data_IF_077582027829
#
_entry.id   IF_077582027829
#
_cell.length_a   1.000
_cell.length_b   1.000
_cell.length_c   1.000
_cell.angle_alpha   90.00
_cell.angle_beta   90.00
_cell.angle_gamma   90.00
#
_symmetry.space_group_name_H-M   'P 1'
#
loop_
_entity.id
_entity.type
_entity.pdbx_description
1 polymer ?
#
# COMPACT_ATOMS: atom_id res chain seq x y z
N UNK A 1 17.32 75.98 -43.92
CA UNK A 1 17.53 76.01 -45.12
C UNK A 1 16.72 74.89 -46.05
N UNK A 2 15.80 75.20 -46.66
CA UNK A 2 14.98 74.40 -47.45
C UNK A 2 15.34 73.78 -48.58
N UNK A 3 14.65 73.07 -49.72
CA UNK A 3 14.25 71.45 -49.98
C UNK A 3 15.18 71.38 -51.27
N UNK A 4 14.01 70.70 -52.57
CA UNK A 4 12.81 69.72 -52.36
C UNK A 4 13.54 68.23 -52.90
N UNK A 5 12.25 67.42 -52.99
CA UNK A 5 11.04 67.29 -53.90
C UNK A 5 11.18 66.01 -55.07
N UNK A 6 10.06 65.02 -55.00
CA UNK A 6 9.12 65.01 -55.90
C UNK A 6 9.55 64.02 -56.57
N UNK A 7 8.91 63.05 -57.29
CA UNK A 7 7.81 62.57 -58.25
C UNK A 7 7.23 61.47 -58.63
N UNK A 8 6.60 60.84 -58.36
CA UNK A 8 5.75 60.10 -59.21
C UNK A 8 6.61 59.57 -60.71
N UNK A 9 5.61 58.26 -60.81
CA UNK A 9 4.42 57.73 -61.82
C UNK A 9 4.48 56.25 -62.01
N UNK A 10 3.77 54.74 -61.73
CA UNK A 10 2.69 55.12 -62.51
C UNK A 10 2.69 54.35 -63.63
N UNK A 11 1.53 53.37 -64.21
CA UNK A 11 1.42 52.03 -65.43
C UNK A 11 1.58 51.33 -65.37
N UNK A 12 1.15 50.31 -65.33
CA UNK A 12 -0.39 49.69 -65.83
C UNK A 12 -0.29 48.21 -66.80
N UNK A 13 -0.91 47.23 -66.35
CA UNK A 13 -1.28 45.98 -66.97
C UNK A 13 -0.28 45.55 -68.40
N UNK A 14 -0.57 44.10 -67.91
CA UNK A 14 -1.57 43.15 -68.85
C UNK A 14 -1.11 41.96 -68.92
N UNK A 15 -2.84 41.76 -68.44
CA UNK A 15 -3.16 39.60 -67.90
C UNK A 15 -2.62 38.58 -69.28
N UNK A 16 -2.25 38.04 -68.77
CA UNK A 16 -2.11 36.29 -69.73
C UNK A 16 -2.18 35.51 -68.80
N UNK A 17 -3.49 34.55 -69.30
CA UNK A 17 -3.91 33.38 -69.09
C UNK A 17 -3.17 32.58 -68.95
N UNK A 18 -2.03 31.25 -68.03
CA UNK A 18 -1.76 30.20 -68.16
C UNK A 18 -2.26 29.18 -67.44
N UNK A 19 -3.31 28.60 -68.19
CA UNK A 19 -3.38 27.09 -66.95
C UNK A 19 -2.71 26.25 -66.91
N UNK A 20 -2.37 26.22 -65.54
CA UNK A 20 -1.34 24.68 -65.21
C UNK A 20 -2.46 23.80 -64.35
N UNK A 21 -2.49 22.70 -64.43
CA UNK A 21 -2.78 21.65 -63.62
C UNK A 21 -2.43 21.68 -62.30
N UNK A 22 -3.18 22.09 -61.19
CA UNK A 22 -2.83 21.95 -59.89
C UNK A 22 -3.54 20.09 -59.71
N UNK A 23 -2.50 19.02 -59.61
CA UNK A 23 -2.50 17.66 -58.93
C UNK A 23 -2.98 18.02 -57.65
N UNK A 24 -4.60 17.67 -57.43
CA UNK A 24 -4.47 17.75 -55.98
C UNK A 24 -4.05 16.27 -55.45
N UNK A 25 -3.48 16.38 -54.61
CA UNK A 25 -2.75 15.76 -53.63
C UNK A 25 -4.04 15.73 -52.50
N UNK A 26 -4.62 14.48 -52.36
CA UNK A 26 -5.69 14.77 -51.18
C UNK A 26 -4.51 15.06 -49.81
N UNK A 27 -4.61 15.82 -48.80
CA UNK A 27 -4.46 15.84 -47.47
C UNK A 27 -4.31 14.57 -46.79
N UNK A 28 -3.18 14.32 -46.36
CA UNK A 28 -2.70 13.04 -45.55
C UNK A 28 -4.20 13.40 -44.40
N UNK A 29 -4.53 12.85 -44.18
CA UNK A 29 -5.50 11.98 -42.90
C UNK A 29 -4.55 12.25 -41.89
N UNK A 30 -4.22 13.64 -41.13
CA UNK A 30 -3.52 12.97 -39.89
C UNK A 30 -4.57 12.32 -38.92
N UNK A 31 -3.94 11.20 -38.47
CA UNK A 31 -4.56 10.61 -36.91
C UNK A 31 -5.42 11.81 -36.54
N UNK A 32 -6.96 11.34 -36.82
CA UNK A 32 -7.88 12.04 -35.97
C UNK A 32 -7.32 12.24 -34.82
N UNK A 33 -7.26 13.09 -34.04
CA UNK A 33 -7.16 14.10 -32.65
C UNK A 33 -8.34 13.79 -32.29
N UNK A 34 -8.86 12.28 -31.86
CA UNK A 34 -10.06 12.10 -30.81
C UNK A 34 -9.51 12.93 -29.48
N UNK A 35 -9.63 14.18 -29.55
CA UNK A 35 -10.00 15.10 -28.78
C UNK A 35 -11.03 14.91 -27.61
N UNK A 36 -10.94 13.28 -26.54
CA UNK A 36 -11.53 13.25 -25.58
C UNK A 36 -10.54 13.84 -24.33
N UNK A 37 -11.49 14.08 -23.27
CA UNK A 37 -11.36 15.00 -22.43
C UNK A 37 -10.18 14.05 -21.71
N UNK A 38 -9.05 14.34 -21.44
CA UNK A 38 -7.36 13.78 -20.61
C UNK A 38 -8.40 13.12 -19.28
N UNK A 39 -8.07 11.95 -18.96
CA UNK A 39 -8.59 11.62 -18.06
C UNK A 39 -7.82 12.04 -16.67
N UNK A 40 -8.68 12.76 -15.33
CA UNK A 40 -7.95 13.20 -14.52
C UNK A 40 -7.81 12.49 -13.19
N UNK A 41 -6.21 12.07 -13.20
CA UNK A 41 -6.41 11.00 -11.88
C UNK A 41 -5.36 11.71 -10.69
N UNK A 42 -5.49 10.81 -9.79
CA UNK A 42 -5.22 11.49 -8.52
C UNK A 42 -4.06 10.19 -8.11
N UNK A 43 -3.08 10.83 -7.59
CA UNK A 43 -2.09 10.14 -6.95
C UNK A 43 -1.37 10.30 -5.71
N UNK A 44 -0.99 9.45 -4.13
CA UNK A 44 -0.76 9.83 -3.32
C UNK A 44 0.70 10.37 -3.44
N UNK A 45 1.62 10.02 -4.10
CA UNK A 45 2.80 10.33 -4.41
C UNK A 45 3.40 10.34 -5.81
N UNK A 46 4.36 11.57 -5.67
CA UNK A 46 5.25 11.69 -7.00
C UNK A 46 6.00 10.59 -7.72
N UNK A 47 6.11 9.38 -7.24
CA UNK A 47 6.79 8.75 -8.16
C UNK A 47 5.39 7.72 -8.52
N UNK A 48 4.04 7.51 -7.76
CA UNK A 48 2.98 6.99 -8.09
C UNK A 48 2.39 7.75 -9.75
N UNK A 49 2.51 9.30 -9.62
CA UNK A 49 2.57 9.99 -10.01
C UNK A 49 3.35 10.28 -12.02
N UNK A 50 4.65 9.95 -11.59
CA UNK A 50 5.59 9.56 -12.90
C UNK A 50 4.88 8.11 -13.70
N UNK A 51 4.95 7.13 -13.18
CA UNK A 51 4.61 5.95 -13.67
C UNK A 51 3.34 6.19 -14.41
N UNK A 52 2.19 6.62 -13.55
CA UNK A 52 0.81 7.36 -14.31
C UNK A 52 1.32 7.81 -15.45
N UNK A 53 1.92 8.73 -15.24
CA UNK A 53 2.41 9.67 -16.50
C UNK A 53 3.31 8.47 -17.72
N UNK A 54 3.63 7.97 -17.18
CA UNK A 54 5.04 6.99 -18.61
C UNK A 54 3.80 6.53 -19.34
N UNK A 55 2.32 5.81 -18.64
CA UNK A 55 1.79 5.08 -19.40
C UNK A 55 0.53 6.11 -20.33
N UNK A 56 0.31 6.90 -19.25
CA UNK A 56 -0.90 8.10 -20.22
C UNK A 56 -0.73 8.59 -20.81
N UNK A 57 0.20 9.36 -20.61
CA UNK A 57 0.64 10.78 -21.36
C UNK A 57 0.07 11.63 -21.63
N UNK A 58 -0.19 12.33 -22.72
CA UNK A 58 -1.67 13.62 -23.11
C UNK A 58 -2.99 12.50 -22.78
N UNK A 59 -3.06 11.68 -22.59
CA UNK A 59 -4.62 11.14 -22.26
C UNK A 59 -4.73 11.13 -20.47
N UNK A 60 -3.72 11.85 -19.97
CA UNK A 60 -4.33 11.42 -18.56
C UNK A 60 -4.13 13.22 -18.00
N UNK A 61 -4.67 13.68 -17.26
CA UNK A 61 -3.59 14.87 -16.06
C UNK A 61 -3.47 14.38 -15.17
N UNK A 62 -2.21 13.93 -14.30
CA UNK A 62 -2.23 13.80 -12.96
C UNK A 62 -1.71 14.74 -11.95
N UNK A 63 -2.40 14.27 -10.63
CA UNK A 63 -2.19 15.36 -9.77
C UNK A 63 -1.70 14.52 -8.57
N UNK A 64 -0.49 14.67 -7.67
CA UNK A 64 0.30 14.17 -6.92
C UNK A 64 -0.11 14.78 -5.41
N UNK A 65 -1.17 13.96 -4.24
CA UNK A 65 -1.71 14.70 -3.65
C UNK A 65 0.15 14.78 -2.11
N UNK A 66 0.22 13.87 -2.18
CA UNK A 66 1.87 14.35 -1.60
C UNK A 66 2.73 15.38 -2.32
N UNK A 67 3.53 16.48 -1.99
CA UNK A 67 3.81 17.57 -2.99
C UNK A 67 5.02 16.90 -3.09
N UNK A 68 6.05 17.45 -4.37
CA UNK A 68 6.85 16.47 -4.46
C UNK A 68 8.28 16.94 -3.04
N UNK A 69 9.17 16.32 -2.69
CA UNK A 69 9.82 16.37 -1.68
C UNK A 69 9.03 15.89 0.12
N UNK A 70 7.89 15.67 -0.24
CA UNK A 70 7.15 15.63 0.95
C UNK A 70 6.76 14.10 1.22
N UNK A 71 6.78 13.95 2.73
CA UNK A 71 7.25 12.41 3.06
C UNK A 71 5.79 12.10 3.29
N UNK A 72 4.92 10.64 2.52
CA UNK A 72 3.54 10.56 2.75
C UNK A 72 3.59 9.45 3.72
N UNK A 73 3.81 9.25 4.79
CA UNK A 73 4.20 8.51 6.26
C UNK A 73 3.56 9.55 7.15
N UNK A 74 4.09 11.16 6.89
CA UNK A 74 3.34 12.19 7.92
C UNK A 74 2.31 13.25 7.24
N UNK A 75 1.99 12.81 5.78
CA UNK A 75 1.12 13.83 5.44
C UNK A 75 0.17 14.26 5.51
N UNK A 76 -0.47 15.07 5.95
CA UNK A 76 -1.73 15.52 6.65
C UNK A 76 -2.13 16.01 5.60
N UNK A 77 -3.51 15.68 4.75
CA UNK A 77 -4.35 15.87 3.33
C UNK A 77 -5.04 17.21 4.36
N UNK A 78 -4.96 18.12 3.14
CA UNK A 78 -6.33 19.50 3.09
C UNK A 78 -7.08 19.37 2.24
N UNK A 79 -7.94 20.54 2.99
CA UNK A 79 -9.57 20.62 2.21
C UNK A 79 -9.37 20.12 0.73
N UNK A 80 -7.93 21.03 0.41
CA UNK A 80 -7.88 20.94 -1.23
C UNK A 80 -7.85 19.63 -1.74
N UNK A 81 -6.92 19.15 -1.40
CA UNK A 81 -6.39 17.56 -1.50
C UNK A 81 -7.70 16.95 -1.06
N UNK A 82 -8.92 16.66 -0.63
CA UNK A 82 -10.06 16.25 -0.70
C UNK A 82 -10.85 16.82 -2.22
N UNK A 83 -11.07 17.88 -2.58
CA UNK A 83 -11.59 18.57 -3.84
C UNK A 83 -10.56 17.69 -5.21
N UNK A 84 -9.43 17.59 -5.20
CA UNK A 84 -8.94 17.38 -5.89
C UNK A 84 -9.46 15.41 -6.20
N UNK A 85 -9.82 14.43 -5.02
CA UNK A 85 -10.16 13.47 -4.90
C UNK A 85 -11.41 13.15 -5.58
N UNK A 86 -12.46 14.38 -5.03
CA UNK A 86 -13.48 14.42 -5.47
C UNK A 86 -14.09 14.71 -7.14
N UNK A 87 -12.88 15.06 -7.81
CA UNK A 87 -12.97 15.37 -9.03
C UNK A 87 -12.22 14.62 -9.78
N UNK A 88 -11.79 13.74 -9.69
CA UNK A 88 -10.54 12.26 -10.18
C UNK A 88 -11.40 11.22 -11.00
N UNK A 89 -11.05 11.13 -11.99
CA UNK A 89 -11.44 10.01 -12.84
C UNK A 89 -11.08 8.17 -12.07
N UNK A 90 -9.85 8.59 -11.58
CA UNK A 90 -8.92 7.17 -11.27
C UNK A 90 -8.08 8.08 -9.70
N UNK A 91 -7.92 7.47 -9.01
CA UNK A 91 -7.05 7.32 -7.52
C UNK A 91 -6.18 6.26 -7.62
N UNK A 92 -4.78 6.14 -7.54
CA UNK A 92 -3.97 5.01 -7.33
C UNK A 92 -3.45 5.98 -5.86
N UNK A 93 -3.39 4.66 -5.09
CA UNK A 93 -2.63 4.81 -3.93
C UNK A 93 -1.20 3.53 -3.68
N UNK A 94 -0.50 3.68 -3.20
CA UNK A 94 0.30 2.82 -2.97
C UNK A 94 -0.27 1.17 -1.73
N UNK A 95 -0.53 2.30 -0.37
CA UNK A 95 -1.19 1.07 0.64
C UNK A 95 0.20 0.71 1.45
N UNK A 96 -0.11 -0.38 2.15
CA UNK A 96 0.56 -1.53 2.87
C UNK A 96 1.62 -0.19 4.21
N UNK A 97 1.12 1.18 4.62
CA UNK A 97 1.38 1.73 5.57
C UNK A 97 2.18 2.71 4.91
N UNK A 98 2.41 2.55 3.59
CA UNK A 98 2.93 3.84 3.07
C UNK A 98 2.87 5.53 3.45
N UNK A 99 1.31 5.46 3.46
CA UNK A 99 0.82 6.67 3.59
C UNK A 99 -0.06 6.56 4.65
N UNK A 100 0.45 7.84 5.12
CA UNK A 100 -0.52 8.53 6.69
C UNK A 100 -2.45 7.69 6.49
N UNK A 101 -2.62 7.01 7.98
CA UNK A 101 -4.14 6.44 7.97
C UNK A 101 -5.01 7.75 7.22
N UNK A 102 -4.78 9.03 7.54
CA UNK A 102 -5.94 10.05 7.52
C UNK A 102 -5.59 10.30 5.87
N UNK A 103 -4.62 10.14 5.31
CA UNK A 103 -4.37 10.31 3.63
C UNK A 103 -5.57 9.27 3.11
N UNK A 104 -5.35 7.90 3.38
CA UNK A 104 -5.64 7.21 2.73
C UNK A 104 -7.35 7.30 3.15
N UNK A 105 -7.87 7.41 4.59
CA UNK A 105 -9.26 7.70 4.72
C UNK A 105 -9.91 9.33 3.90
N UNK A 106 -9.24 10.25 3.60
CA UNK A 106 -9.28 11.42 2.83
C UNK A 106 -9.87 10.95 1.53
N UNK A 107 -9.15 9.84 0.90
CA UNK A 107 -9.12 9.41 -0.59
C UNK A 107 -10.35 8.56 -0.42
N UNK A 108 -10.34 7.70 0.23
CA UNK A 108 -11.88 7.01 0.56
C UNK A 108 -13.21 7.41 0.72
N UNK A 109 -13.09 8.62 1.43
CA UNK A 109 -14.15 9.28 1.66
C UNK A 109 -14.45 10.06 0.71
N UNK A 110 -13.67 10.86 0.08
CA UNK A 110 -14.17 11.51 -1.40
C UNK A 110 -14.08 10.97 -2.64
N UNK A 111 -13.44 10.20 -3.00
CA UNK A 111 -13.87 9.99 -4.21
C UNK A 111 -15.05 9.34 -4.59
N UNK A 112 -15.67 9.43 -5.68
CA UNK A 112 -16.75 9.14 -6.23
C UNK A 112 -17.18 7.62 -5.83
N UNK A 113 -18.58 7.37 -6.10
CA UNK A 113 -18.68 6.08 -6.05
C UNK A 113 -18.36 5.18 -7.37
N UNK A 114 -18.01 5.85 -8.43
CA UNK A 114 -17.51 5.37 -9.88
C UNK A 114 -16.30 5.46 -10.00
N UNK A 115 -15.51 6.18 -9.12
CA UNK A 115 -14.17 6.37 -9.45
C UNK A 115 -13.31 5.21 -8.91
N UNK A 116 -12.40 4.52 -9.61
CA UNK A 116 -11.60 3.07 -9.27
C UNK A 116 -10.95 4.22 -8.11
N UNK A 117 -10.52 3.24 -6.92
CA UNK A 117 -9.46 3.45 -5.99
C UNK A 117 -8.48 2.22 -6.06
N UNK A 118 -7.14 2.46 -6.85
CA UNK A 118 -6.25 1.20 -6.85
C UNK A 118 -5.35 1.46 -5.84
N UNK A 119 -4.75 0.22 -4.93
CA UNK A 119 -3.73 0.36 -4.16
C UNK A 119 -2.92 -0.53 -5.03
N UNK A 120 -1.64 -0.06 -5.50
CA UNK A 120 -0.50 -0.20 -6.56
C UNK A 120 -0.25 -1.61 -5.59
N UNK A 121 0.78 -1.56 -4.60
CA UNK A 121 1.12 -2.41 -3.85
C UNK A 121 0.60 -3.57 -3.87
N UNK A 122 -0.11 -3.44 -3.15
CA UNK A 122 -1.33 -4.81 -2.88
C UNK A 122 -1.68 -5.29 -3.89
N UNK A 123 -2.34 -4.55 -5.33
CA UNK A 123 -2.45 -5.30 -6.63
C UNK A 123 -1.67 -5.65 -7.56
N UNK A 124 -0.42 -5.14 -7.19
CA UNK A 124 0.74 -5.47 -8.26
C UNK A 124 1.29 -7.18 -7.95
N UNK A 125 0.57 -7.77 -6.83
CA UNK A 125 0.42 -9.19 -7.25
C UNK A 125 0.30 -10.00 -7.89
N UNK A 126 -0.83 -10.35 -8.62
CA UNK A 126 -1.32 -10.41 -9.76
C UNK A 126 -0.55 -10.15 -10.85
N UNK A 127 0.39 -8.89 -10.99
CA UNK A 127 1.16 -8.45 -11.95
C UNK A 127 2.82 -9.56 -11.87
N UNK A 128 2.86 -10.22 -10.58
CA UNK A 128 3.77 -11.04 -10.27
C UNK A 128 5.06 -10.36 -9.76
N UNK A 129 4.37 -8.67 -8.63
CA UNK A 129 5.20 -8.48 -7.70
C UNK A 129 5.59 -9.56 -6.97
N UNK A 130 6.91 -9.15 -6.46
CA UNK A 130 7.60 -9.58 -5.23
C UNK A 130 7.59 -9.02 -4.16
N UNK A 131 6.54 -9.21 -3.17
CA UNK A 131 6.32 -8.83 -1.54
C UNK A 131 7.28 -9.19 -0.18
N UNK A 132 8.06 -8.38 0.17
CA UNK A 132 9.19 -8.62 1.36
C UNK A 132 8.54 -8.15 2.86
N UNK A 133 8.05 -9.27 3.35
CA UNK A 133 7.56 -9.02 4.56
C UNK A 133 8.99 -8.13 5.32
N UNK A 134 8.26 -7.06 5.94
CA UNK A 134 8.75 -7.01 6.90
C UNK A 134 9.32 -7.04 8.60
N UNK A 135 10.00 -9.01 8.54
CA UNK A 135 10.48 -9.47 9.43
C UNK A 135 11.57 -9.21 9.21
N UNK A 136 11.99 -8.63 10.93
CA UNK A 136 13.37 -8.90 11.48
C UNK A 136 13.73 -10.10 11.67
N UNK A 137 13.10 -10.64 12.32
CA UNK A 137 12.83 -11.96 12.68
C UNK A 137 12.81 -13.39 11.57
N UNK A 138 13.58 -13.21 10.74
CA UNK A 138 13.66 -14.45 9.79
C UNK A 138 13.59 -15.53 9.90
N UNK A 139 13.13 -16.02 11.26
CA UNK A 139 12.51 -17.00 12.27
C UNK A 139 11.34 -17.05 12.20
N UNK A 140 9.89 -16.15 11.64
CA UNK A 140 8.77 -15.84 11.89
C UNK A 140 8.21 -16.03 10.62
N UNK A 141 8.56 -17.36 10.10
CA UNK A 141 7.43 -17.96 9.19
C UNK A 141 6.29 -18.01 9.61
N UNK A 142 5.18 -17.10 9.88
CA UNK A 142 4.12 -17.57 10.27
C UNK A 142 2.56 -16.94 9.56
N UNK A 143 1.31 -16.87 9.64
CA UNK A 143 0.31 -16.48 9.05
C UNK A 143 0.23 -14.93 9.55
N UNK A 144 -0.12 -13.79 8.30
CA UNK A 144 -0.30 -12.91 8.34
C UNK A 144 -1.85 -12.62 8.64
N UNK A 145 -2.54 -12.15 9.53
CA UNK A 145 -4.00 -12.32 9.93
C UNK A 145 -4.54 -10.53 10.05
N UNK A 146 -5.32 -10.35 9.19
CA UNK A 146 -5.82 -9.25 8.78
C UNK A 146 -7.73 -9.15 9.12
N UNK A 147 -8.05 -7.81 8.50
CA UNK A 147 -9.15 -7.52 8.96
C UNK A 147 -9.60 -6.88 7.19
N UNK A 148 -10.89 -7.55 6.80
CA UNK A 148 -10.77 -6.75 5.46
C UNK A 148 -12.50 -6.55 5.29
N UNK A 149 -12.91 -5.72 4.45
CA UNK A 149 -14.70 -5.53 4.02
C UNK A 149 -14.26 -6.00 2.39
N UNK A 150 -15.37 -6.74 2.15
CA UNK A 150 -15.37 -7.01 0.83
C UNK A 150 -16.74 -6.61 -0.11
N UNK A 151 -16.93 -6.75 -1.18
CA UNK A 151 -18.24 -6.82 -1.41
C UNK A 151 -18.80 -5.66 -1.90
N UNK A 152 -19.93 -4.98 -2.92
CA UNK A 152 -20.36 -3.59 -3.46
C UNK A 152 -21.46 -3.38 -2.03
N UNK A 153 -22.20 -3.65 -1.71
CA UNK A 153 -23.03 -4.02 -0.45
C UNK A 153 -24.31 -3.55 -1.40
N UNK A 154 -24.55 -3.45 -2.31
CA UNK A 154 -25.19 -2.32 -2.86
C UNK A 154 -27.32 -2.70 -2.62
N UNK A 155 -27.15 -4.16 -2.64
CA UNK A 155 -28.41 -4.67 -2.04
C UNK A 155 -28.77 -4.06 -0.88
N UNK A 156 -27.52 -3.73 0.02
CA UNK A 156 -27.99 -2.98 1.42
C UNK A 156 -27.88 -1.27 1.46
N UNK A 157 -27.43 -0.89 0.23
CA UNK A 157 -27.34 0.77 -0.10
C UNK A 157 -26.21 0.70 0.71
N UNK A 158 -25.39 -0.12 0.55
CA UNK A 158 -23.66 0.61 1.21
C UNK A 158 -23.24 1.53 -0.52
N UNK A 159 -22.44 2.49 0.67
CA UNK A 159 -21.68 3.45 -0.30
C UNK A 159 -20.21 3.76 0.19
N UNK A 160 -19.99 4.39 -0.58
CA UNK A 160 -18.29 4.85 0.38
C UNK A 160 -18.26 5.20 1.64
N UNK A 161 -19.33 6.04 1.94
CA UNK A 161 -19.29 7.00 3.03
C UNK A 161 -20.22 5.89 3.88
N UNK A 162 -20.48 4.67 4.22
CA UNK A 162 -20.83 3.88 5.01
C UNK A 162 -19.79 3.18 6.16
N UNK A 163 -20.22 2.86 7.34
CA UNK A 163 -19.24 2.92 8.16
C UNK A 163 -19.90 0.84 8.63
N UNK A 164 -18.96 -0.17 8.45
CA UNK A 164 -18.79 -1.21 8.66
C UNK A 164 -18.22 -1.54 10.25
N UNK A 165 -19.26 -1.69 11.28
CA UNK A 165 -19.47 -1.86 12.53
C UNK A 165 -18.68 -3.24 12.60
N UNK A 166 -17.58 -3.60 12.93
CA UNK A 166 -16.52 -4.61 13.65
C UNK A 166 -16.61 -4.59 14.78
N UNK A 167 -17.61 -5.47 15.54
CA UNK A 167 -17.44 -5.99 17.29
C UNK A 167 -17.13 -7.16 17.67
N UNK A 168 -15.76 -7.40 18.82
CA UNK A 168 -15.76 -8.28 19.58
C UNK A 168 -16.57 -8.42 20.66
N UNK A 169 -17.66 -9.90 20.07
CA UNK A 169 -18.79 -10.26 21.32
C UNK A 169 -18.73 -10.99 22.48
N UNK A 170 -17.52 -12.31 22.28
CA UNK A 170 -16.83 -13.17 23.12
C UNK A 170 -15.41 -13.27 22.47
N UNK A 171 -14.80 -13.58 23.28
CA UNK A 171 -13.66 -14.17 23.36
C UNK A 171 -13.72 -15.57 24.84
N UNK A 172 -13.29 -16.58 24.45
CA UNK A 172 -12.73 -17.34 25.44
C UNK A 172 -11.53 -18.28 24.77
N UNK A 173 -10.67 -18.40 26.01
CA UNK A 173 -9.39 -18.80 26.31
C UNK A 173 -8.84 -19.06 27.38
N UNK A 174 -7.43 -19.35 27.47
CA UNK A 174 -6.86 -19.84 28.84
C UNK A 174 -6.28 -18.78 29.40
N UNK A 175 -6.01 -17.27 28.17
CA UNK A 175 -5.81 -16.00 28.61
C UNK A 175 -6.41 -14.95 27.85
N UNK A 176 -5.63 -13.75 27.90
CA UNK A 176 -6.00 -12.79 27.06
C UNK A 176 -6.03 -12.73 25.82
N UNK A 177 -6.66 -12.15 24.45
CA UNK A 177 -6.51 -11.86 23.42
C UNK A 177 -6.28 -10.71 22.55
N UNK A 178 -5.52 -10.39 22.24
CA UNK A 178 -5.66 -8.50 21.91
C UNK A 178 -5.27 -8.24 20.61
N UNK A 179 -5.91 -7.47 20.09
CA UNK A 179 -6.27 -6.92 18.72
C UNK A 179 -5.73 -5.56 17.93
N UNK A 180 -4.34 -5.43 17.73
CA UNK A 180 -3.70 -3.88 17.89
C UNK A 180 -3.02 -3.57 16.70
N UNK A 181 -3.51 -2.19 16.02
CA UNK A 181 -2.45 -1.81 14.89
C UNK A 181 -1.29 -0.92 15.61
N UNK A 182 0.17 -1.12 14.62
CA UNK A 182 1.45 -0.12 15.30
C UNK A 182 1.50 0.38 14.43
N UNK A 183 0.73 1.92 14.14
CA UNK A 183 0.99 2.90 13.52
C UNK A 183 2.51 3.27 12.92
N UNK A 184 2.56 4.25 12.06
CA UNK A 184 3.69 4.74 11.46
C UNK A 184 4.77 5.11 12.90
N UNK A 185 3.93 5.71 13.59
CA UNK A 185 4.90 6.49 14.73
C UNK A 185 5.03 5.24 15.66
N UNK A 186 4.67 4.10 15.62
CA UNK A 186 5.03 3.34 16.71
C UNK A 186 4.52 3.32 17.75
N UNK A 187 3.30 3.91 17.98
CA UNK A 187 2.10 4.14 18.92
C UNK A 187 1.16 2.76 18.07
N UNK A 188 0.72 2.37 19.60
CA UNK A 188 -0.40 1.17 19.40
C UNK A 188 -1.48 1.87 19.42
N UNK A 189 -3.07 1.29 18.26
CA UNK A 189 -4.15 1.60 18.64
C UNK A 189 -4.75 0.13 18.69
N UNK A 190 -5.22 0.03 19.96
CA UNK A 190 -6.33 -0.85 20.35
C UNK A 190 -7.39 -0.99 19.45
N UNK A 191 -7.75 -2.49 18.86
CA UNK A 191 -8.63 -3.08 17.93
C UNK A 191 -10.13 -3.72 18.79
N UNK A 192 -9.79 -4.73 19.09
CA UNK A 192 -10.15 -5.38 20.87
C UNK A 192 -9.14 -6.31 22.07
N UNK A 193 -9.81 -5.72 22.50
CA UNK A 193 -9.10 -6.51 24.06
C UNK A 193 -9.46 -7.41 25.59
N UNK A 194 -9.81 -8.36 25.05
CA UNK A 194 -10.51 -9.20 26.29
C UNK A 194 -9.79 -8.79 27.41
N UNK A 195 -8.78 -8.43 28.04
CA UNK A 195 -8.52 -8.27 29.36
C UNK A 195 -9.18 -7.23 30.40
N UNK A 196 -10.10 -6.12 29.72
CA UNK A 196 -10.36 -4.97 30.60
C UNK A 196 -11.92 -5.52 30.12
N UNK A 197 -12.87 -6.46 29.42
CA UNK A 197 -13.38 -6.40 29.45
C UNK A 197 -14.30 -6.06 27.81
N UNK A 198 -15.61 -6.99 27.00
CA UNK A 198 -15.44 -6.47 25.65
C UNK A 198 -16.81 -5.76 26.26
N UNK A 199 -16.79 -4.37 25.75
CA UNK A 199 -17.33 -3.30 25.72
C UNK A 199 -17.20 -2.72 24.28
N UNK A 200 -17.85 -1.63 24.13
CA UNK A 200 -18.13 -0.32 23.02
C UNK A 200 -17.09 -0.15 22.37
N UNK A 201 -15.36 -0.10 23.11
CA UNK A 201 -13.86 0.01 22.19
C UNK A 201 -13.64 -0.95 22.39
N UNK A 202 -14.52 -2.31 22.11
CA UNK A 202 -14.04 -3.57 21.13
C UNK A 202 -14.50 -3.12 20.04
N UNK A 203 -15.06 -2.00 19.31
CA UNK A 203 -15.96 -2.32 18.26
C UNK A 203 -15.12 -1.22 17.05
N UNK A 204 -14.25 -1.88 16.15
CA UNK A 204 -13.90 -1.08 15.37
C UNK A 204 -14.63 -0.30 13.91
N UNK A 205 -14.15 0.74 13.49
CA UNK A 205 -15.58 1.24 12.29
C UNK A 205 -13.83 1.07 11.23
N UNK A 206 -14.60 0.64 10.15
CA UNK A 206 -14.13 -0.09 8.95
C UNK A 206 -14.70 0.45 7.11
N UNK A 207 -13.94 1.69 6.46
CA UNK A 207 -14.98 1.90 5.37
C UNK A 207 -15.02 0.37 4.55
N UNK A 208 -15.78 1.19 3.56
CA UNK A 208 -16.40 -0.09 2.18
C UNK A 208 -14.65 -0.59 1.97
N UNK A 209 -14.72 -1.55 1.06
CA UNK A 209 -13.35 -2.14 0.45
C UNK A 209 -12.15 -1.96 1.45
N UNK A 210 -12.16 -1.85 2.75
CA UNK A 210 -11.06 -1.65 3.92
C UNK A 210 -10.17 -2.54 4.06
N UNK A 211 -9.02 -2.80 4.11
CA UNK A 211 -8.00 -4.30 4.18
C UNK A 211 -6.92 -3.53 5.23
N UNK A 212 -6.76 -4.18 6.57
CA UNK A 212 -5.87 -3.85 7.75
C UNK A 212 -5.29 -4.69 8.39
N UNK A 213 -4.15 -5.14 8.09
CA UNK A 213 -3.79 -6.39 9.28
C UNK A 213 -3.09 -5.56 10.38
N UNK A 214 -3.04 -6.57 11.49
CA UNK A 214 -2.83 -6.34 12.84
C UNK A 214 -1.91 -7.32 13.82
N UNK A 215 -1.02 -6.63 14.72
CA UNK A 215 -0.77 -7.74 15.39
C UNK A 215 -2.02 -8.30 16.39
N UNK A 216 -1.80 -9.67 16.37
CA UNK A 216 -2.91 -10.76 17.44
C UNK A 216 -2.18 -11.20 18.50
N UNK A 217 -2.10 -10.40 19.21
CA UNK A 217 -1.45 -10.79 20.49
C UNK A 217 -2.43 -12.11 21.80
N UNK A 218 -1.65 -13.36 22.03
CA UNK A 218 -2.01 -14.22 23.26
C UNK A 218 -1.70 -14.15 24.40
N UNK A 219 -1.83 -14.02 24.91
CA UNK A 219 -0.70 -13.84 26.58
C UNK A 219 -0.36 -15.55 27.44
N UNK A 220 -1.35 -16.53 26.82
CA UNK A 220 -0.84 -18.28 27.39
C UNK A 220 -1.27 -18.80 25.79
N UNK A 221 -0.95 -19.88 25.91
CA UNK A 221 -1.15 -20.97 25.28
C UNK A 221 -2.43 -21.55 25.59
N UNK A 222 -2.93 -22.18 24.12
CA UNK A 222 -4.18 -23.27 24.15
C UNK A 222 -4.85 -22.18 22.73
N UNK A 223 -6.17 -22.95 22.97
CA UNK A 223 -7.10 -23.05 22.46
C UNK A 223 -7.86 -21.29 22.65
N UNK A 224 -8.54 -20.65 21.44
CA UNK A 224 -8.95 -19.37 21.60
C UNK A 224 -10.19 -19.53 20.73
N UNK A 225 -11.13 -18.85 20.93
CA UNK A 225 -12.25 -18.44 19.87
C UNK A 225 -12.60 -16.98 20.16
N UNK A 226 -12.37 -16.11 19.20
CA UNK A 226 -12.97 -15.08 18.88
C UNK A 226 -14.68 -15.40 18.26
N UNK A 227 -15.08 -14.45 18.76
CA UNK A 227 -16.77 -14.18 18.07
C UNK A 227 -16.74 -12.61 17.41
N UNK A 228 -16.50 -12.62 16.31
CA UNK A 228 -16.89 -11.34 16.24
C UNK A 228 -18.33 -10.92 15.18
N UNK A 229 -19.23 -9.76 15.45
CA UNK A 229 -20.09 -9.23 15.07
C UNK A 229 -19.97 -7.62 13.91
N UNK A 230 -20.33 -7.87 13.20
CA UNK A 230 -20.42 -7.06 11.76
C UNK A 230 -22.14 -6.16 11.76
N UNK A 231 -21.85 -4.53 11.56
CA UNK A 231 -23.31 -4.28 11.13
C UNK A 231 -22.68 -3.21 10.39
N UNK A 232 -23.73 -2.41 8.98
CA UNK A 232 -23.83 -1.81 8.00
C UNK A 232 -24.16 -0.72 8.56
N UNK A 233 -23.52 0.21 8.62
CA UNK A 233 -23.98 2.27 8.95
C UNK A 233 -24.06 2.69 7.84
N UNK A 234 -25.40 2.94 7.29
CA UNK A 234 -25.17 4.02 6.42
C UNK A 234 -25.16 4.74 6.86
N UNK A 235 -25.06 6.25 5.93
CA UNK A 235 -25.50 7.73 6.81
C UNK A 235 -26.82 7.78 7.07
N UNK A 236 -27.72 7.30 6.17
CA UNK A 236 -29.31 7.35 6.93
C UNK A 236 -29.91 5.73 7.52
N UNK A 237 -30.92 5.96 8.35
CA UNK A 237 -31.40 4.72 8.91
C UNK A 237 -30.66 4.12 10.29
N UNK A 238 -31.20 2.99 10.17
CA UNK A 238 -30.73 2.65 11.47
C UNK A 238 -29.44 1.12 10.80
N UNK A 239 -28.43 0.86 11.86
CA UNK A 239 -27.24 0.34 11.48
C UNK A 239 -28.01 -1.24 11.21
N UNK A 240 -27.43 -2.03 9.89
CA UNK A 240 -28.00 -3.45 9.08
C UNK A 240 -26.98 -4.37 10.22
N UNK A 241 -27.65 -5.47 10.39
CA UNK A 241 -27.00 -6.22 11.29
C UNK A 241 -26.18 -7.81 9.53
N UNK A 242 -25.18 -7.54 9.80
CA UNK A 242 -24.12 -8.59 8.73
C UNK A 242 -23.71 -10.19 8.97
N UNK A 243 -24.31 -10.10 10.13
CA UNK A 243 -24.36 -11.36 11.20
C UNK A 243 -23.03 -11.46 11.88
N UNK A 244 -22.49 -13.03 12.57
CA UNK A 244 -21.83 -12.69 12.84
C UNK A 244 -20.56 -14.17 12.81
N UNK A 245 -19.59 -14.31 13.29
CA UNK A 245 -18.79 -15.45 13.15
C UNK A 245 -17.37 -15.56 14.22
N UNK A 246 -17.42 -16.93 14.37
CA UNK A 246 -16.54 -17.64 15.45
C UNK A 246 -15.38 -18.00 15.17
N UNK A 247 -14.23 -17.70 14.76
CA UNK A 247 -12.64 -17.87 14.60
C UNK A 247 -12.04 -18.87 15.87
N UNK A 248 -11.69 -20.00 15.29
CA UNK A 248 -10.73 -20.12 16.19
C UNK A 248 -8.98 -20.43 16.11
N UNK A 249 -8.48 -20.30 17.04
CA UNK A 249 -7.10 -19.90 16.99
C UNK A 249 -6.47 -21.43 17.91
N UNK A 250 -5.08 -21.76 17.43
CA UNK A 250 -4.68 -23.00 18.26
C UNK A 250 -3.79 -22.11 18.46
N UNK A 251 -2.88 -21.80 19.57
CA UNK A 251 -1.52 -20.98 20.21
C UNK A 251 -1.05 -21.68 21.13
N UNK A 252 0.15 -21.85 20.49
CA UNK A 252 1.32 -23.05 21.07
C UNK A 252 0.85 -23.73 21.06
N UNK A 253 0.18 -24.82 20.33
CA UNK A 253 -0.62 -26.13 20.41
C UNK A 253 -0.57 -26.53 19.37
N UNK A 254 -0.77 -27.72 18.74
CA UNK A 254 -0.81 -28.36 17.96
C UNK A 254 -2.16 -27.99 17.46
N UNK A 255 -2.42 -27.26 15.72
CA UNK A 255 -3.77 -26.91 15.74
C UNK A 255 -4.33 -28.18 14.94
N UNK A 256 -4.14 -29.04 14.93
CA UNK A 256 -4.64 -30.44 14.22
C UNK A 256 -5.45 -30.99 15.69
N UNK A 257 -4.84 -30.57 16.52
CA UNK A 257 -5.52 -31.32 18.16
C UNK A 257 -6.80 -30.17 18.54
N UNK A 258 -7.03 -29.48 18.15
CA UNK A 258 -7.58 -28.27 18.07
C UNK A 258 -8.95 -27.89 16.98
N UNK A 259 -8.50 -28.59 15.69
CA UNK A 259 -9.63 -28.17 14.68
C UNK A 259 -10.85 -29.41 14.52
N UNK A 260 -11.78 -29.38 14.38
CA UNK A 260 -12.69 -29.86 13.80
C UNK A 260 -12.42 -30.81 12.73
N UNK A 261 -12.91 -32.12 12.52
CA UNK A 261 -13.03 -32.63 11.61
C UNK A 261 -13.23 -32.19 9.77
N UNK A 262 -12.62 -32.24 8.84
CA UNK A 262 -12.48 -31.42 7.94
C UNK A 262 -11.96 -29.28 7.88
N UNK A 263 -11.61 -29.37 8.84
CA UNK A 263 -11.00 -27.92 9.37
C UNK A 263 -9.58 -27.79 8.52
N UNK A 264 -9.50 -26.91 7.73
CA UNK A 264 -8.13 -26.03 7.20
C UNK A 264 -7.39 -25.54 8.43
N UNK A 265 -6.09 -25.92 8.62
CA UNK A 265 -5.26 -25.13 9.14
C UNK A 265 -4.90 -23.84 8.77
N UNK A 266 -4.79 -23.11 8.47
CA UNK A 266 -4.32 -21.29 8.28
C UNK A 266 -2.63 -21.81 9.37
N UNK A 267 -2.32 -21.61 8.88
CA UNK A 267 -0.36 -21.73 9.40
C UNK A 267 0.37 -21.29 9.12
N UNK A 268 0.16 -20.62 7.71
CA UNK A 268 1.32 -19.67 6.91
C UNK A 268 0.65 -18.58 5.86
N UNK A 269 1.62 -17.95 5.25
CA UNK A 269 0.57 -16.88 4.04
C UNK A 269 0.02 -15.78 4.48
N UNK A 270 -1.13 -15.77 3.75
CA UNK A 270 -2.24 -14.25 4.49
C UNK A 270 -3.42 -14.39 4.53
N UNK A 271 -3.76 -14.29 5.42
CA UNK A 271 -5.43 -14.26 5.94
C UNK A 271 -5.92 -13.03 5.72
N UNK A 272 -7.62 -12.91 5.88
CA UNK A 272 -8.18 -11.69 6.31
C UNK A 272 -8.99 -12.24 6.81
N UNK A 273 -9.73 -11.71 8.30
CA UNK A 273 -11.44 -11.89 8.77
C UNK A 273 -12.39 -10.76 8.14
N UNK A 274 -12.79 -11.23 7.41
CA UNK A 274 -13.76 -10.81 6.21
C UNK A 274 -15.04 -10.48 6.65
N UNK A 275 -15.59 -9.49 6.38
CA UNK A 275 -17.16 -8.94 6.20
C UNK A 275 -17.28 -8.60 4.45
N UNK A 276 -18.30 -9.74 4.44
CA UNK A 276 -18.77 -9.76 2.76
C UNK A 276 -19.93 -8.97 3.08
N UNK A 277 -20.16 -7.62 2.23
CA UNK A 277 -21.26 -6.66 2.12
C UNK A 277 -22.43 -7.40 1.69
N UNK A 278 -21.73 -8.10 0.21
CA UNK A 278 -22.60 -9.08 -0.69
C UNK A 278 -23.73 -9.75 0.05
N UNK A 279 -23.22 -10.91 0.53
CA UNK A 279 -23.48 -11.78 1.04
C UNK A 279 -24.24 -11.47 2.56
N UNK A 280 -23.41 -10.61 3.83
CA UNK A 280 -24.00 -10.34 4.52
C UNK A 280 -23.18 -11.65 5.83
N UNK A 281 -22.09 -11.87 5.27
CA UNK A 281 -21.29 -13.30 6.24
C UNK A 281 -20.00 -12.65 6.94
N UNK A 282 -19.73 -13.19 7.61
CA UNK A 282 -18.39 -13.17 8.12
C UNK A 282 -17.17 -14.41 7.65
N UNK A 283 -16.37 -14.49 7.39
CA UNK A 283 -15.55 -15.54 6.35
C UNK A 283 -13.73 -15.31 6.95
N UNK A 284 -12.87 -16.32 6.47
CA UNK A 284 -11.64 -15.96 6.21
C UNK A 284 -11.53 -16.18 4.42
N UNK A 285 -10.49 -14.99 4.61
CA UNK A 285 -10.27 -15.05 3.22
C UNK A 285 -8.67 -15.14 2.86
N UNK A 286 -8.08 -15.95 2.16
CA UNK A 286 -6.84 -16.67 2.27
C UNK A 286 -6.32 -17.04 0.90
N UNK A 287 -5.06 -17.29 1.19
CA UNK A 287 -4.24 -17.57 -0.01
C UNK A 287 -3.63 -18.79 0.11
N UNK A 288 -4.56 -19.81 -0.73
CA UNK A 288 -3.96 -21.11 -0.21
C UNK A 288 -2.83 -21.49 -1.34
N UNK A 289 -1.70 -21.92 -0.83
CA UNK A 289 -0.82 -21.79 -1.34
C UNK A 289 -0.91 -23.29 -2.01
N UNK A 290 -1.49 -24.42 -1.98
CA UNK A 290 -1.82 -25.71 -2.48
C UNK A 290 -2.04 -25.69 -3.56
N UNK A 291 -2.81 -24.57 -4.16
CA UNK A 291 -3.48 -24.87 -5.51
C UNK A 291 -3.10 -23.47 -6.60
N UNK A 292 -1.43 -22.92 -7.13
CA UNK A 292 -1.28 -21.66 -7.48
C UNK A 292 -2.27 -20.46 -7.42
N UNK A 293 -1.64 -20.12 -5.95
CA UNK A 293 -2.41 -18.43 -5.82
C UNK A 293 -4.17 -18.37 -5.69
N UNK A 294 -4.65 -19.19 -5.98
CA UNK A 294 -6.59 -19.24 -6.10
C UNK A 294 -6.56 -18.88 -4.45
N UNK A 295 -7.45 -17.75 -3.98
CA UNK A 295 -7.93 -16.97 -3.20
C UNK A 295 -9.01 -17.37 -2.39
N UNK A 296 -9.39 -17.68 -1.59
CA UNK A 296 -11.24 -18.62 -1.41
C UNK A 296 -11.05 -17.91 -0.13
N UNK A 297 -12.67 -18.19 0.04
CA UNK A 297 -13.21 -17.62 1.17
C UNK A 297 -13.87 -18.47 2.14
N UNK A 298 -13.38 -18.96 3.19
CA UNK A 298 -13.42 -20.01 3.66
C UNK A 298 -14.34 -19.54 4.97
N UNK A 299 -15.75 -20.61 5.38
CA UNK A 299 -16.67 -20.21 7.06
C UNK A 299 -15.48 -20.24 8.04
N UNK A 300 -15.93 -19.72 8.99
CA UNK A 300 -15.26 -19.52 10.49
C UNK A 300 -15.00 -20.74 10.73
N UNK A 301 -16.48 -21.27 11.07
CA UNK A 301 -16.08 -22.86 11.45
C UNK A 301 -15.37 -23.70 10.52
N UNK A 302 -14.94 -23.53 9.46
CA UNK A 302 -13.98 -24.92 9.00
C UNK A 302 -12.37 -24.63 8.62
N UNK A 303 -12.69 -23.11 9.83
CA UNK A 303 -10.83 -22.88 9.67
C UNK A 303 -10.35 -23.37 11.22
N UNK A 304 -8.99 -23.24 11.23
CA UNK A 304 -8.21 -22.96 12.77
C UNK A 304 -6.83 -21.91 12.21
N UNK A 305 -6.67 -20.92 13.15
CA UNK A 305 -5.65 -20.32 12.38
C UNK A 305 -4.69 -20.70 13.84
N UNK A 306 -3.50 -20.97 13.43
CA UNK A 306 -2.09 -21.33 14.01
C UNK A 306 -1.52 -20.30 14.34
N UNK A 307 -1.05 -20.28 15.61
CA UNK A 307 -0.59 -19.07 16.17
C UNK A 307 0.75 -20.35 16.66
N UNK A 308 1.77 -20.62 16.53
CA UNK A 308 2.85 -21.71 16.55
C UNK A 308 3.84 -20.65 17.81
N UNK A 309 4.37 -21.79 18.48
CA UNK A 309 5.90 -21.33 19.27
C UNK A 309 6.63 -20.68 19.09
N UNK A 310 7.10 -20.74 17.98
CA UNK A 310 7.97 -19.69 16.61
C UNK A 310 7.40 -18.41 16.73
N UNK A 311 6.41 -17.96 16.89
CA UNK A 311 5.73 -16.75 17.23
C UNK A 311 5.73 -16.01 18.92
N UNK A 312 6.43 -16.97 19.44
CA UNK A 312 6.72 -16.06 21.08
C UNK A 312 7.35 -14.93 21.03
N UNK A 313 7.06 -14.05 21.54
CA UNK A 313 8.09 -12.51 21.67
C UNK A 313 7.57 -12.19 22.96
N UNK A 314 8.62 -10.90 23.29
CA UNK A 314 7.88 -10.45 24.89
C UNK A 314 7.74 -9.03 25.13
N UNK A 315 6.79 -8.73 25.91
CA UNK A 315 6.19 -7.49 26.01
C UNK A 315 7.58 -6.32 25.54
N UNK A 316 7.08 -5.58 25.30
CA UNK A 316 8.17 -4.33 25.32
C UNK A 316 8.31 -3.47 26.33
N UNK A 317 9.66 -2.85 26.91
CA UNK A 317 9.66 -1.86 27.76
C UNK A 317 8.86 -0.51 27.77
N UNK A 318 8.23 -0.36 26.42
CA UNK A 318 7.33 0.86 26.48
C UNK A 318 5.98 1.24 26.85
N UNK A 319 5.81 1.86 27.78
CA UNK A 319 4.55 2.15 28.05
C UNK A 319 3.67 1.82 27.55
N UNK A 320 3.25 1.68 26.16
CA UNK A 320 2.13 2.30 25.09
C UNK A 320 2.38 0.77 25.01
N UNK A 321 3.00 -0.37 25.01
CA UNK A 321 2.17 -1.71 24.94
C UNK A 321 1.96 -2.27 26.60
N UNK A 322 2.08 -1.55 27.28
CA UNK A 322 1.49 -2.29 28.99
C UNK A 322 0.03 -3.09 28.85
N UNK A 323 -0.92 -2.91 28.08
CA UNK A 323 -2.71 -3.74 27.62
C UNK A 323 -1.80 -4.81 27.44
N UNK A 324 -0.81 -5.47 27.06
CA UNK A 324 0.17 -6.40 26.52
C UNK A 324 0.22 -7.31 28.00
N UNK A 325 0.51 -6.59 28.93
CA UNK A 325 0.98 -7.23 30.63
C UNK A 325 2.73 -6.66 30.78
N UNK A 326 3.03 -6.81 31.76
CA UNK A 326 4.15 -6.13 32.53
C UNK A 326 5.50 -6.36 31.13
N UNK A 327 6.50 -5.63 31.04
CA UNK A 327 7.38 -5.58 30.27
C UNK A 327 8.73 -6.88 30.76
N UNK A 328 8.69 -7.48 29.53
CA UNK A 328 9.60 -8.74 29.33
C UNK A 328 8.01 -10.52 29.27
N UNK A 329 6.67 -10.00 29.61
CA UNK A 329 6.37 -10.91 29.88
C UNK A 329 6.11 -11.73 28.54
N UNK A 330 5.95 -12.98 28.17
CA UNK A 330 6.06 -13.98 27.08
C UNK A 330 4.18 -13.64 26.56
N UNK A 331 4.50 -13.57 25.35
CA UNK A 331 3.03 -13.15 24.48
C UNK A 331 3.62 -14.25 23.19
N UNK A 332 1.89 -14.90 22.85
CA UNK A 332 2.52 -15.37 21.20
C UNK A 332 1.77 -14.40 20.27
N UNK A 333 2.78 -13.87 18.87
CA UNK A 333 1.71 -12.71 18.65
C UNK A 333 2.18 -13.46 16.93
N UNK A 334 1.05 -13.64 16.45
CA UNK A 334 0.82 -12.66 14.80
C UNK A 334 1.07 -12.10 14.51
N UNK A 335 2.11 -11.43 13.96
CA UNK A 335 2.85 -9.79 14.04
C UNK A 335 1.80 -9.19 12.50
N UNK A 336 1.68 -7.92 13.34
CA UNK A 336 1.56 -6.68 12.15
C UNK A 336 3.12 -6.42 11.91
N UNK A 337 3.91 -6.51 13.15
CA UNK A 337 5.28 -5.63 13.04
C UNK A 337 6.02 -6.59 14.12
N UNK A 338 6.98 -6.99 14.51
CA UNK A 338 8.10 -7.28 15.80
C UNK A 338 7.81 -6.04 16.41
N UNK A 339 7.35 -6.33 17.92
CA UNK A 339 7.02 -5.94 18.99
C UNK A 339 8.31 -4.41 19.66
N UNK A 340 8.25 -3.55 19.07
CA UNK A 340 9.02 -2.45 19.69
C UNK A 340 10.16 -2.22 18.18
N UNK A 341 10.02 -2.86 17.15
CA UNK A 341 11.19 -2.52 15.99
C UNK A 341 10.42 -1.85 14.88
N UNK A 342 9.66 -2.18 14.66
CA UNK A 342 8.89 -1.55 12.98
C UNK A 342 7.89 -0.59 12.66
N UNK A 343 8.33 0.41 11.90
CA UNK A 343 7.19 1.29 11.81
C UNK A 343 6.31 0.76 10.43
N UNK A 344 6.46 0.06 9.61
CA UNK A 344 6.06 0.04 7.67
C UNK A 344 4.97 -1.00 8.32
N UNK A 345 4.82 -1.26 9.20
CA UNK A 345 3.61 -2.28 9.20
C UNK A 345 4.27 -3.93 9.00
N UNK A 346 3.55 -4.91 8.19
CA UNK A 346 4.07 -5.89 7.76
C UNK A 346 4.60 -6.49 6.60
N UNK A 347 4.55 -5.43 5.52
CA UNK A 347 5.01 -5.49 4.43
C UNK A 347 5.76 -3.94 3.97
N UNK A 348 6.80 -4.40 3.77
CA UNK A 348 7.62 -3.10 2.97
C UNK A 348 7.04 -2.58 1.99
N UNK A 349 6.52 -1.01 2.14
CA UNK A 349 5.78 -0.18 1.24
C UNK A 349 6.38 0.07 0.12
N UNK A 350 7.92 0.00 -0.17
CA UNK A 350 8.81 0.25 -1.03
C UNK A 350 8.94 -0.31 -2.67
N UNK A 351 7.77 -1.26 -2.64
CA UNK A 351 8.09 -1.85 -3.81
C UNK A 351 8.90 -1.51 -5.10
N UNK A 352 8.38 -0.19 -5.29
CA UNK A 352 8.94 0.25 -6.56
C UNK A 352 10.31 0.69 -6.72
N UNK A 353 11.11 0.19 -5.84
CA UNK A 353 12.59 0.15 -5.71
C UNK A 353 13.54 -1.04 -6.21
N UNK A 354 12.54 -2.27 -6.48
CA UNK A 354 13.04 -2.84 -7.58
C UNK A 354 12.17 -2.85 -9.16
N UNK A 355 12.95 -2.71 -9.72
CA UNK A 355 12.78 -2.49 -11.18
C UNK A 355 11.19 -3.64 -11.60
N UNK A 356 11.71 -4.77 -11.36
CA UNK A 356 10.66 -5.70 -11.87
C UNK A 356 9.12 -5.46 -11.38
N UNK A 357 9.41 -4.95 -9.88
CA UNK A 357 7.89 -4.45 -8.99
C UNK A 357 7.49 -3.52 -9.82
N UNK A 358 8.24 -2.58 -9.94
CA UNK A 358 7.87 -0.89 -10.92
C UNK A 358 6.91 -1.48 -12.16
N UNK A 359 7.99 -2.31 -12.77
CA UNK A 359 6.85 -2.94 -13.86
C UNK A 359 5.68 -3.81 -13.64
N UNK A 360 5.49 -4.15 -12.75
CA UNK A 360 3.95 -4.48 -12.25
C UNK A 360 3.15 -3.62 -11.96
N UNK A 361 3.79 -2.31 -11.32
CA UNK A 361 2.81 -1.29 -11.38
C UNK A 361 2.54 -0.78 -12.99
N UNK A 362 3.39 -0.73 -13.91
CA UNK A 362 3.03 -0.10 -14.78
C UNK A 362 1.87 -0.76 -15.30
N UNK A 363 2.17 -2.34 -15.81
CA UNK A 363 1.03 -3.12 -16.03
C UNK A 363 -0.57 -3.27 -15.43
N UNK A 364 -0.31 -2.70 -13.88
CA UNK A 364 -1.68 -2.73 -13.25
C UNK A 364 -2.10 -1.47 -13.75
N UNK A 365 -1.38 -0.02 -13.35
CA UNK A 365 -1.85 1.32 -13.95
C UNK A 365 -2.31 1.00 -15.64
N UNK A 366 -1.54 0.52 -16.23
CA UNK A 366 -2.22 0.30 -17.76
C UNK A 366 -3.57 -0.10 -18.06
N UNK A 367 -3.67 -1.32 -17.30
CA UNK A 367 -5.04 -2.32 -17.29
C UNK A 367 -6.14 -1.32 -16.71
N UNK A 368 -6.09 -0.49 -15.56
CA UNK A 368 -6.75 0.26 -14.88
C UNK A 368 -7.05 1.35 -16.17
N UNK A 369 -5.87 2.12 -16.49
CA UNK A 369 -6.54 3.15 -17.45
C UNK A 369 -7.22 2.65 -19.01
N UNK A 370 -7.07 1.11 -18.94
CA UNK A 370 -7.91 1.30 -20.59
C UNK A 370 -9.01 0.91 -19.89
N UNK A 371 -9.45 0.14 -19.06
CA UNK A 371 -10.67 0.45 -18.24
C UNK A 371 -11.74 1.57 -18.31
N UNK A 372 -11.06 2.71 -17.96
CA UNK A 372 -11.44 4.05 -17.60
C UNK A 372 -11.70 4.30 -19.50
N UNK A 373 -10.61 4.73 -20.33
CA UNK A 373 -10.52 5.25 -21.25
C UNK A 373 -10.25 4.50 -22.74
N UNK A 374 -11.22 3.41 -23.05
CA UNK A 374 -11.12 2.31 -23.82
C UNK A 374 -10.47 2.43 -25.11
N UNK A 375 -10.82 3.85 -25.76
CA UNK A 375 -10.38 4.27 -26.60
C UNK A 375 -9.12 4.81 -26.59
N UNK A 376 -8.61 4.77 -25.87
CA UNK A 376 -7.00 5.18 -25.72
C UNK A 376 -6.34 3.67 -25.13
N UNK A 377 -6.63 2.86 -25.62
CA UNK A 377 -6.45 1.34 -24.96
C UNK A 377 -4.75 1.19 -25.89
N UNK A 378 -4.82 1.25 -27.01
CA UNK A 378 -3.71 0.96 -27.70
C UNK A 378 -2.68 1.95 -27.67
N UNK A 379 -2.72 2.92 -27.28
CA UNK A 379 -1.66 3.88 -26.77
C UNK A 379 -1.09 3.68 -25.48
N UNK A 380 -2.12 3.41 -24.30
CA UNK A 380 -1.48 2.58 -22.91
C UNK A 380 -0.10 1.61 -22.85
N UNK A 381 -1.30 0.63 -23.77
CA UNK A 381 -0.38 -0.62 -24.05
C UNK A 381 0.82 -0.45 -24.94
N UNK A 382 0.95 0.95 -25.79
CA UNK A 382 2.39 1.16 -26.49
C UNK A 382 3.27 2.10 -25.12
N UNK A 383 2.84 3.11 -24.56
CA UNK A 383 3.64 3.45 -23.43
C UNK A 383 3.74 2.71 -22.45
N UNK A 384 3.04 1.76 -21.66
CA UNK A 384 4.00 0.73 -21.05
C UNK A 384 4.84 -0.30 -21.92
N UNK A 385 4.46 -0.59 -22.20
CA UNK A 385 5.49 -1.58 -23.10
C UNK A 385 7.14 -0.72 -23.07
N UNK A 386 7.17 0.42 -23.43
CA UNK A 386 7.98 1.44 -24.13
C UNK A 386 8.80 1.66 -22.90
N UNK A 387 7.62 1.85 -21.27
CA UNK A 387 8.44 2.25 -20.47
C UNK A 387 8.77 1.19 -19.49
N UNK A 388 8.34 0.00 -20.17
CA UNK A 388 8.93 -1.36 -19.26
C UNK A 388 10.07 -2.03 -19.39
N UNK A 389 10.52 -1.25 -21.14
CA UNK A 389 12.06 -1.31 -21.40
C UNK A 389 12.84 -0.50 -21.23
N UNK A 390 12.66 0.96 -20.47
CA UNK A 390 13.38 1.42 -19.65
C UNK A 390 13.51 1.42 -18.51
N UNK A 391 12.78 -0.18 -18.10
CA UNK A 391 12.57 -0.45 -16.33
C UNK A 391 13.70 -1.42 -16.53
N UNK A 392 13.78 -2.11 -17.74
CA UNK A 392 14.76 -3.51 -18.25
C UNK A 392 16.20 -2.89 -18.22
N UNK A 393 16.22 -1.95 -18.92
CA UNK A 393 17.66 -0.65 -18.93
C UNK A 393 17.93 -0.12 -17.17
N UNK A 394 17.29 0.01 -16.92
CA UNK A 394 17.62 0.60 -15.81
C UNK A 394 18.00 -0.86 -14.82
N UNK A 395 17.76 -1.89 -14.44
CA UNK A 395 17.90 -2.71 -14.01
C UNK A 395 18.96 -3.35 -14.34
N UNK A 396 19.15 -3.78 -15.75
CA UNK A 396 20.71 -3.88 -15.85
C UNK A 396 21.85 -3.47 -15.41
N UNK A 397 21.35 -1.66 -15.64
CA UNK A 397 22.54 -1.21 -15.29
C UNK A 397 22.55 -0.86 -13.54
N UNK A 398 21.63 -1.13 -13.05
CA UNK A 398 21.65 -1.12 -11.61
C UNK A 398 22.51 -2.41 -10.72
N UNK A 399 22.07 -3.33 -11.53
CA UNK A 399 22.62 -4.82 -11.48
C UNK A 399 24.12 -4.93 -12.06
N UNK A 400 24.43 -4.46 -13.22
CA UNK A 400 25.89 -3.98 -13.08
C UNK A 400 26.76 -3.32 -12.18
N UNK A 401 26.52 -1.78 -12.27
CA UNK A 401 26.85 -1.45 -11.65
C UNK A 401 27.16 -1.80 -9.87
N UNK A 402 26.03 -2.17 -9.38
CA UNK A 402 26.26 -3.12 -7.44
C UNK A 402 26.57 -3.76 -7.86
N UNK A 403 26.86 -5.00 -8.61
CA UNK A 403 27.78 -6.04 -8.30
C UNK A 403 29.02 -5.98 -8.92
N UNK A 404 29.43 -5.06 -9.71
CA UNK A 404 30.84 -4.43 -9.81
C UNK A 404 31.19 -3.83 -8.42
N UNK A 405 30.31 -3.18 -7.25
CA UNK A 405 30.88 -2.92 -6.33
C UNK A 405 31.18 -4.76 -5.15
N UNK A 406 32.73 -4.91 -4.54
CA UNK A 406 32.62 -6.06 -3.81
C UNK A 406 32.14 -6.47 -2.60
N UNK A 407 31.73 -7.75 -2.72
CA UNK A 407 30.55 -7.93 -1.92
C UNK A 407 30.49 -7.44 -0.19
N UNK A 408 31.72 -7.41 0.57
CA UNK A 408 32.07 -6.82 1.71
C UNK A 408 32.21 -5.43 1.81
N UNK A 409 31.39 -4.46 0.79
CA UNK A 409 31.01 -2.83 0.45
C UNK A 409 29.80 -2.54 -0.35
N UNK A 410 28.75 -3.89 -0.10
CA UNK A 410 27.30 -3.68 -0.68
C UNK A 410 27.10 -3.09 0.37
N UNK A 411 27.08 -2.49 1.45
CA UNK A 411 26.24 -2.22 2.25
C UNK A 411 25.54 -0.85 2.76
N UNK A 412 24.59 -0.50 2.69
CA UNK A 412 23.42 0.83 3.00
C UNK A 412 23.42 0.94 4.11
N UNK A 413 23.30 2.22 4.55
CA UNK A 413 23.15 2.93 5.98
C UNK A 413 22.58 4.18 5.43
N UNK A 414 20.83 4.02 5.73
CA UNK A 414 19.94 5.08 5.04
C UNK A 414 19.48 5.88 6.39
N UNK A 415 18.62 6.68 6.11
CA UNK A 415 17.96 7.54 7.45
C UNK A 415 16.71 6.94 7.48
N UNK A 416 15.86 6.12 6.50
CA UNK A 416 15.19 4.87 7.55
C UNK A 416 14.88 4.19 6.63
N UNK A 417 14.49 2.80 6.95
CA UNK A 417 14.23 1.56 6.76
C UNK A 417 13.13 1.21 5.42
N UNK A 418 13.78 2.04 3.87
CA UNK A 418 12.45 1.63 3.21
C UNK A 418 13.57 1.30 1.73
N UNK A 419 14.74 0.54 2.19
CA UNK A 419 15.52 0.10 0.79
C UNK A 419 15.60 -2.12 0.82
N UNK A 420 14.76 -2.55 1.56
CA UNK A 420 14.90 -3.58 1.76
C UNK A 420 14.72 -4.31 0.34
N UNK A 421 13.73 -3.64 -0.53
CA UNK A 421 13.69 -4.32 -2.22
C UNK A 421 14.70 -4.05 -3.19
N UNK A 422 15.77 -2.52 -2.90
CA UNK A 422 16.71 -2.45 -3.62
C UNK A 422 17.87 -3.42 -3.31
N UNK A 423 17.80 -3.36 -1.69
CA UNK A 423 18.78 -4.22 -1.35
C UNK A 423 18.51 -5.85 -1.84
N UNK A 424 17.63 -6.65 -1.87
CA UNK A 424 16.81 -7.52 -2.14
C UNK A 424 17.43 -8.11 -3.63
N UNK A 425 17.05 -6.80 -4.42
CA UNK A 425 16.79 -7.10 -6.21
C UNK A 425 18.38 -7.09 -6.37
N UNK A 426 19.13 -6.11 -6.01
CA UNK A 426 20.95 -5.70 -6.63
C UNK A 426 22.04 -6.65 -5.72
N UNK A 427 21.07 -7.00 -4.92
CA UNK A 427 22.57 -7.89 -3.86
C UNK A 427 23.38 -7.22 -3.03
N UNK A 428 23.02 -5.63 -1.99
CA UNK A 428 23.16 -5.10 -1.09
C UNK A 428 22.31 -5.59 -0.26
N UNK A 429 23.32 -5.12 1.25
CA UNK A 429 22.70 -5.16 2.49
C UNK A 429 22.54 -4.26 3.45
N UNK A 430 21.30 -4.02 3.96
CA UNK A 430 21.06 -2.75 4.82
C UNK A 430 21.65 -2.91 5.76
N UNK A 431 22.75 -2.66 6.36
CA UNK A 431 23.32 -2.57 7.32
C UNK A 431 22.74 -1.69 8.77
N UNK A 432 21.77 -0.97 8.13
CA UNK A 432 21.35 -0.12 9.68
C UNK A 432 20.51 1.14 8.75
N UNK A 433 19.78 1.68 9.98
CA UNK A 433 19.36 3.15 9.23
C UNK A 433 19.32 3.84 10.36
N UNK A 434 19.25 5.57 10.22
CA UNK A 434 19.32 6.64 11.25
C UNK A 434 18.04 6.39 12.34
N UNK A 435 16.97 6.30 11.82
CA UNK A 435 15.18 5.55 12.76
C UNK A 435 14.66 5.11 11.71
N UNK A 436 13.98 4.09 12.37
CA UNK A 436 12.59 3.37 11.86
C UNK A 436 11.90 3.94 10.93
N UNK A 437 11.30 4.82 11.38
CA UNK A 437 10.72 5.83 10.83
C UNK A 437 11.04 7.50 10.16
N UNK A 438 10.54 7.91 9.41
CA UNK A 438 10.92 9.66 9.01
C UNK A 438 10.33 10.75 10.21
N UNK A 439 9.05 10.27 10.84
CA UNK A 439 8.83 11.08 11.64
C UNK A 439 9.38 10.89 13.16
N UNK A 440 10.06 10.44 13.47
CA UNK A 440 10.83 10.16 14.67
C UNK A 440 12.60 10.10 15.12
N UNK A 441 12.50 11.01 15.80
CA UNK A 441 14.32 11.70 15.79
C UNK A 441 14.78 10.33 16.56
N UNK A 442 15.95 10.22 16.68
CA UNK A 442 16.74 8.77 16.80
C UNK A 442 17.55 9.44 18.40
N UNK A 443 16.98 8.32 19.17
CA UNK A 443 17.25 8.09 20.51
C UNK A 443 19.11 8.40 20.57
N UNK A 444 19.85 8.40 21.35
CA UNK A 444 20.85 8.57 21.44
C UNK A 444 21.83 7.06 21.73
N UNK A 445 20.52 6.34 22.22
CA UNK A 445 21.38 4.98 22.05
C UNK A 445 21.01 4.23 20.50
N UNK A 446 20.41 4.96 20.14
CA UNK A 446 20.24 4.87 18.14
C UNK A 446 20.86 4.82 17.59
N UNK A 447 22.07 6.33 17.89
CA UNK A 447 23.06 6.80 17.40
C UNK A 447 23.93 6.23 17.37
N UNK A 448 24.13 5.98 18.80
CA UNK A 448 25.77 5.26 19.48
C UNK A 448 25.58 3.37 18.79
N UNK A 449 24.66 3.05 18.70
CA UNK A 449 24.47 1.51 18.19
C UNK A 449 24.87 1.85 16.49
N UNK A 450 24.12 2.42 15.81
CA UNK A 450 24.77 3.08 14.33
C UNK A 450 26.05 3.46 14.33
N UNK A 451 26.58 4.33 14.98
CA UNK A 451 27.90 4.56 14.82
C UNK A 451 28.79 3.26 15.17
N UNK A 452 28.59 2.79 16.03
CA UNK A 452 29.44 1.03 16.08
C UNK A 452 29.04 0.14 14.84
N UNK A 453 27.90 0.23 14.68
CA UNK A 453 27.99 -0.83 13.30
C UNK A 453 28.57 0.16 12.22
N UNK A 454 28.40 1.58 12.08
CA UNK A 454 29.82 1.82 10.89
C UNK A 454 31.11 1.33 10.91
N UNK A 455 31.54 1.83 12.18
CA UNK A 455 33.04 1.52 12.68
C UNK A 455 33.19 -0.21 12.36
N UNK A 456 32.41 -0.60 12.87
CA UNK A 456 32.84 -2.06 12.80
C UNK A 456 33.04 -2.89 11.26
N UNK A 457 31.70 -2.85 10.70
CA UNK A 457 31.73 -2.12 9.62
C UNK A 457 32.40 -2.11 8.27
N UNK A 458 33.13 -0.96 8.77
CA UNK A 458 33.93 0.03 7.64
C UNK A 458 32.98 0.58 6.65
N UNK A 459 31.67 0.95 7.06
CA UNK A 459 30.81 1.69 5.95
C UNK A 459 31.29 2.73 5.45
N UNK A 460 31.66 2.81 4.28
CA UNK A 460 32.23 3.95 3.33
C UNK A 460 31.06 5.41 2.90
N UNK A 461 29.65 4.91 3.52
CA UNK A 461 28.69 6.12 3.41
C UNK A 461 27.67 5.79 4.01
N UNK A 462 26.97 6.97 4.22
CA UNK A 462 25.69 7.14 5.23
C UNK A 462 24.80 7.88 3.98
N UNK A 463 23.38 7.40 3.12
CA UNK A 463 23.17 7.93 2.34
C UNK A 463 21.60 8.53 3.25
N UNK A 464 21.62 9.61 3.14
CA UNK A 464 20.55 10.58 3.43
C UNK A 464 19.40 11.03 2.36
N UNK A 465 18.14 10.98 2.92
CA UNK A 465 16.84 11.75 2.35
C UNK A 465 17.04 13.08 2.16
N UNK A 466 17.06 14.10 1.31
CA UNK A 466 17.16 15.32 1.94
C UNK A 466 15.68 16.20 2.49
N UNK A 467 15.18 15.69 2.54
CA UNK A 467 13.79 16.35 2.91
C UNK A 467 13.21 15.56 4.40
N UNK A 468 13.97 14.96 5.28
CA UNK A 468 13.43 14.63 6.42
C UNK A 468 14.43 15.22 7.40
N UNK A 469 13.49 16.17 8.31
CA UNK A 469 14.40 16.93 9.02
C UNK A 469 15.43 16.97 10.04
N UNK A 470 16.53 16.14 9.36
CA UNK A 470 17.27 15.11 10.88
C UNK A 470 18.57 15.60 10.21
N UNK A 471 18.56 17.24 10.51
CA UNK A 471 19.65 17.91 10.62
C UNK A 471 20.79 17.83 11.67
N UNK A 472 20.78 17.11 12.84
CA UNK A 472 21.36 16.75 13.88
C UNK A 472 22.22 15.32 14.16
N UNK A 473 22.32 14.72 12.79
CA UNK A 473 22.49 12.96 13.35
C UNK A 473 23.51 12.82 12.15
N UNK A 474 24.91 13.74 11.74
CA UNK A 474 25.73 13.61 10.67
C UNK A 474 26.71 14.74 11.14
#
# INVERSE_FOLDING_TARGET
>A
MHPPSRLTRAVAAAAVCGALLAACHPPSRGDGDSSGTALKVVTTTEILADLVKQVGRDRVQVASIVPPGGDPHSYEPTPRDAAEVADADVTFTNHLLLEEHALIKTIDANARKDTPNVSLAEASETYGADVIPLVENVGLDVLWLGLRVRGEGTARGATRASDIQLSATAVSGPGRLVAYLTGSLGQPVVYFDSGDGLDAKDTTVLPPAAHTHLNWAFTRPGRYRLTLKARLKNLTGPAQDLGSGTFTFAVGVDPHTVAGPGATVLDDGHTDLTVNLDTGRLSAFTDLRTNGRAQEEIPPGDIVIDVPNKALEHVPGDKAFRFLGPPGAAVHQLPQAVLGKHVHGEIDPHLWQDAENAKAYVQLIRDTLKKQDPAGAASYDRNARAYEGQLDDLDAYMTTRITGIPPGRRQLITTHDAFGYLAKAYGMTVAGFVVPNPSQEPSADDVQRLTATIRNLHVPAVFMEPNLAQRATV
#
